data_IF_992101984647
#
_entry.id   IF_992101984647
#
_cell.length_a   1.000
_cell.length_b   1.000
_cell.length_c   1.000
_cell.angle_alpha   90.00
_cell.angle_beta   90.00
_cell.angle_gamma   90.00
#
_symmetry.space_group_name_H-M   'P 1'
#
loop_
_entity.id
_entity.type
_entity.pdbx_description
1 polymer ?
#
# COMPACT_ATOMS: atom_id res chain seq x y z
N UNK A 1 -18.63 -12.32 14.51
CA UNK A 1 -17.65 -11.49 15.66
C UNK A 1 -16.54 -11.73 14.96
N UNK A 2 -15.10 -12.36 13.94
CA UNK A 2 -14.18 -11.91 13.57
C UNK A 2 -14.43 -10.64 12.70
N UNK A 3 -15.27 -10.68 12.17
CA UNK A 3 -15.96 -9.65 10.94
C UNK A 3 -15.93 -8.01 11.42
N UNK A 4 -16.27 -8.13 12.90
CA UNK A 4 -16.41 -7.28 13.77
C UNK A 4 -15.32 -6.89 14.48
N UNK A 5 -14.66 -7.91 15.15
CA UNK A 5 -13.32 -7.37 15.68
C UNK A 5 -12.40 -6.80 14.44
N UNK A 6 -12.28 -7.17 13.41
CA UNK A 6 -11.29 -6.85 12.65
C UNK A 6 -11.52 -5.09 11.92
N UNK A 7 -13.05 -4.98 12.21
CA UNK A 7 -13.06 -3.72 12.04
C UNK A 7 -13.25 -2.87 12.78
N UNK A 8 -13.08 -3.22 14.25
CA UNK A 8 -13.04 -1.83 15.59
C UNK A 8 -11.12 -2.01 15.53
N UNK A 9 -10.72 -3.12 15.25
CA UNK A 9 -8.77 -3.15 14.91
C UNK A 9 -8.67 -2.11 13.92
N UNK A 10 -9.16 -2.10 12.91
CA UNK A 10 -9.17 -1.31 11.72
C UNK A 10 -9.40 0.01 12.15
N UNK A 11 -10.35 0.23 12.63
CA UNK A 11 -11.08 1.45 13.34
C UNK A 11 -9.86 2.66 14.01
N UNK A 12 -9.69 1.44 15.06
CA UNK A 12 -8.64 1.88 16.29
C UNK A 12 -7.43 2.57 15.41
N UNK A 13 -6.84 1.44 14.48
CA UNK A 13 -5.42 1.85 13.85
C UNK A 13 -5.91 3.06 13.05
N UNK A 14 -6.95 3.47 12.59
CA UNK A 14 -7.19 4.89 11.92
C UNK A 14 -7.08 5.90 12.56
N UNK A 15 -7.55 5.71 13.62
CA UNK A 15 -7.44 6.88 14.78
C UNK A 15 -5.64 7.38 14.98
N UNK A 16 -4.94 6.53 14.87
CA UNK A 16 -3.67 6.86 15.40
C UNK A 16 -3.01 7.56 14.13
N UNK A 17 -3.70 7.75 12.69
CA UNK A 17 -2.99 8.27 11.39
C UNK A 17 -4.03 9.43 11.77
N UNK A 18 -4.57 10.27 12.19
CA UNK A 18 -5.09 11.72 11.74
C UNK A 18 -4.28 12.05 12.78
N UNK A 19 -3.87 13.28 11.91
CA UNK A 19 -3.43 14.72 12.47
C UNK A 19 -3.71 15.34 14.20
N UNK A 20 -2.86 15.38 15.35
CA UNK A 20 -2.76 16.23 16.31
C UNK A 20 -3.14 17.42 15.87
N UNK A 21 -4.11 18.45 16.99
CA UNK A 21 -4.00 19.77 16.97
C UNK A 21 -2.76 20.25 16.56
N UNK A 22 -1.61 19.83 17.18
CA UNK A 22 -0.08 20.57 16.88
C UNK A 22 0.16 20.42 14.95
N UNK A 23 0.01 19.23 14.83
CA UNK A 23 0.31 18.56 13.49
C UNK A 23 -0.38 19.83 12.55
N UNK A 24 -2.29 19.14 12.90
CA UNK A 24 -3.04 20.28 11.82
C UNK A 24 -2.36 21.84 11.70
N UNK A 25 -2.19 22.25 12.73
CA UNK A 25 -1.61 23.83 12.38
C UNK A 25 -0.53 24.28 11.69
N UNK A 26 0.30 23.31 11.75
CA UNK A 26 1.46 23.38 11.21
C UNK A 26 1.40 22.85 9.99
N UNK A 27 0.35 22.10 8.99
CA UNK A 27 0.12 20.97 7.65
C UNK A 27 -0.36 22.75 7.09
N UNK A 28 0.29 22.41 5.37
CA UNK A 28 -0.74 23.50 4.66
C UNK A 28 -1.95 23.32 4.43
N UNK A 29 -2.87 23.92 4.44
CA UNK A 29 -4.36 24.38 4.35
C UNK A 29 -5.04 22.71 3.61
N UNK A 30 -4.38 22.40 2.35
CA UNK A 30 -5.09 20.69 1.91
C UNK A 30 -4.94 19.64 2.56
N UNK A 31 -3.77 19.41 3.50
CA UNK A 31 -3.12 18.41 4.34
C UNK A 31 -3.46 18.48 5.85
N UNK A 32 -4.65 19.44 6.19
CA UNK A 32 -4.82 19.48 7.86
C UNK A 32 -5.05 18.61 8.05
N UNK A 33 -5.04 17.61 9.09
CA UNK A 33 -5.87 16.61 9.81
C UNK A 33 -5.66 15.21 8.96
N UNK A 34 -4.92 15.25 8.28
CA UNK A 34 -5.00 14.18 7.54
C UNK A 34 -3.55 13.31 7.98
N UNK A 35 -2.37 13.72 8.22
CA UNK A 35 -0.98 13.35 8.20
C UNK A 35 -0.70 13.25 9.91
N UNK A 36 0.04 12.31 10.61
CA UNK A 36 0.17 12.70 11.58
C UNK A 36 1.89 12.88 11.45
N UNK A 37 2.37 13.91 12.77
CA UNK A 37 3.99 14.04 12.13
C UNK A 37 4.37 15.96 11.47
N UNK A 38 5.08 15.92 11.46
CA UNK A 38 5.99 17.41 11.10
C UNK A 38 5.71 17.77 9.39
N UNK A 39 4.73 18.36 9.11
CA UNK A 39 4.86 18.57 7.57
C UNK A 39 6.07 19.27 6.96
N UNK A 40 6.13 18.46 5.49
CA UNK A 40 7.78 18.89 4.78
C UNK A 40 8.32 20.75 5.25
N UNK A 41 9.12 21.10 5.72
CA UNK A 41 9.67 22.41 5.66
C UNK A 41 9.62 23.55 4.34
N UNK A 42 9.86 22.32 3.43
CA UNK A 42 10.76 23.42 1.92
C UNK A 42 9.73 22.74 1.25
N UNK A 43 9.58 23.27 -0.28
CA UNK A 43 9.03 22.88 -1.89
C UNK A 43 9.20 21.87 -2.17
N UNK A 44 10.99 21.58 -2.20
CA UNK A 44 11.71 20.91 -2.10
C UNK A 44 11.37 19.60 -1.43
N UNK A 45 11.27 20.00 -0.25
CA UNK A 45 10.69 18.45 0.58
C UNK A 45 9.58 17.92 -0.18
N UNK A 46 8.41 18.61 -0.02
CA UNK A 46 6.91 18.42 -0.48
C UNK A 46 6.78 17.23 -2.07
N UNK A 47 7.96 18.09 -3.13
CA UNK A 47 8.18 17.52 -4.55
C UNK A 47 8.95 15.94 -4.14
N UNK A 48 9.71 15.98 -3.40
CA UNK A 48 10.38 14.87 -2.56
C UNK A 48 9.25 13.45 -2.01
N UNK A 49 8.22 13.70 -1.90
CA UNK A 49 7.47 13.17 -1.20
C UNK A 49 6.17 12.77 -2.00
N UNK A 50 5.97 14.13 -3.65
CA UNK A 50 5.25 13.37 -4.32
C UNK A 50 5.62 12.77 -5.56
N UNK A 51 7.23 12.42 -5.44
CA UNK A 51 8.21 11.53 -6.16
C UNK A 51 8.13 9.99 -5.79
N UNK A 52 8.26 9.85 -4.22
CA UNK A 52 7.83 8.70 -3.73
C UNK A 52 6.93 8.21 -3.72
N UNK A 53 5.72 8.67 -3.21
CA UNK A 53 4.66 8.34 -3.71
C UNK A 53 4.19 7.95 -4.95
N UNK A 54 4.49 8.69 -6.30
CA UNK A 54 4.48 8.03 -7.50
C UNK A 54 5.01 6.88 -7.86
N UNK A 55 6.55 6.71 -7.54
CA UNK A 55 7.14 5.64 -7.61
C UNK A 55 6.34 4.26 -7.01
N UNK A 56 6.12 4.78 -5.38
CA UNK A 56 5.57 3.62 -5.27
C UNK A 56 4.10 2.89 -5.61
N UNK A 57 3.39 4.02 -6.29
CA UNK A 57 1.94 3.47 -7.30
C UNK A 57 2.68 3.17 -8.05
N UNK A 58 3.66 2.98 -8.96
CA UNK A 58 4.07 2.64 -9.75
C UNK A 58 4.26 1.03 -9.87
N UNK A 59 5.25 1.27 -8.63
CA UNK A 59 5.88 -0.39 -7.86
C UNK A 59 4.51 -1.05 -7.34
N UNK A 60 4.06 -0.63 -6.95
CA UNK A 60 2.49 -1.21 -6.49
C UNK A 60 2.14 -2.14 -7.37
N UNK A 61 2.03 -1.38 -8.66
CA UNK A 61 1.07 -1.77 -10.02
C UNK A 61 1.62 -2.45 -10.30
N UNK A 62 2.87 -2.85 -10.55
CA UNK A 62 4.30 -3.81 -11.40
C UNK A 62 3.76 -4.66 -10.61
N UNK A 63 3.86 -4.68 -8.66
CA UNK A 63 3.85 -6.37 -8.30
C UNK A 63 2.25 -6.58 -7.66
N UNK A 64 0.92 -5.89 -8.62
CA UNK A 64 -0.18 -6.59 -8.70
C UNK A 64 0.07 -6.86 -9.97
N UNK A 65 0.43 -6.61 -10.91
CA UNK A 65 0.77 -6.75 -12.39
C UNK A 65 1.36 -8.48 -12.49
N UNK A 66 2.16 -8.39 -11.41
CA UNK A 66 3.38 -9.85 -11.50
C UNK A 66 2.85 -10.84 -10.97
N UNK A 67 1.81 -10.44 -9.65
CA UNK A 67 0.72 -11.77 -9.07
C UNK A 67 -0.22 -11.99 -9.70
N UNK A 68 -1.11 -11.05 -10.80
CA UNK A 68 -2.47 -11.83 -11.17
C UNK A 68 -2.07 -12.24 -12.53
N UNK A 69 -1.21 -11.67 -13.52
CA UNK A 69 -0.77 -11.75 -14.89
C UNK A 69 1.20 -12.41 -14.40
N UNK A 70 1.50 -13.49 -14.47
CA UNK A 70 3.05 -14.16 -14.34
C UNK A 70 3.13 -14.01 -15.67
N UNK A 71 4.33 -13.05 -15.71
CA UNK A 71 5.03 -13.36 -16.98
C UNK A 71 5.82 -14.25 -17.58
N UNK A 72 5.88 -15.19 -16.54
CA UNK A 72 6.93 -16.46 -17.03
C UNK A 72 6.08 -17.43 -17.21
N UNK A 73 6.82 -17.39 -18.89
CA UNK A 73 6.35 -18.98 -19.69
C UNK A 73 6.54 -20.37 -19.46
N UNK A 74 7.40 -20.69 -18.23
CA UNK A 74 7.53 -21.92 -17.79
C UNK A 74 6.44 -22.67 -17.11
N UNK A 75 5.94 -23.92 -17.48
CA UNK A 75 5.59 -24.15 -16.67
C UNK A 75 4.79 -24.69 -15.31
N UNK A 76 6.69 -24.84 -15.12
CA UNK A 76 6.68 -25.70 -13.28
C UNK A 76 7.15 -24.60 -12.66
N UNK A 77 6.97 -23.08 -13.00
CA UNK A 77 6.97 -22.17 -11.97
C UNK A 77 6.17 -22.37 -10.81
N UNK A 78 6.55 -22.28 -9.78
CA UNK A 78 5.64 -22.06 -8.40
C UNK A 78 4.77 -21.41 -8.20
N UNK A 79 4.72 -19.85 -9.08
CA UNK A 79 3.44 -19.03 -9.08
C UNK A 79 2.59 -19.54 -10.27
N UNK A 80 2.53 -20.09 -10.98
CA UNK A 80 1.97 -20.93 -11.73
C UNK A 80 0.94 -22.08 -10.58
N UNK A 81 1.76 -22.63 -10.44
CA UNK A 81 1.22 -23.50 -9.01
C UNK A 81 0.33 -23.23 -8.28
N UNK A 82 0.27 -22.28 -7.45
CA UNK A 82 -0.27 -21.19 -6.57
C UNK A 82 -1.84 -20.46 -6.98
N UNK A 83 -1.41 -20.50 -8.34
CA UNK A 83 -2.64 -20.03 -8.91
C UNK A 83 -3.67 -20.75 -10.11
N UNK A 84 -2.79 -21.77 -10.34
CA UNK A 84 -3.70 -22.46 -11.07
C UNK A 84 -3.71 -24.19 -10.21
N UNK A 85 -3.59 -24.19 -9.00
CA UNK A 85 -3.35 -25.33 -8.45
C UNK A 85 -4.36 -26.88 -8.82
N UNK A 86 -5.15 -26.32 -9.34
CA UNK A 86 -6.34 -27.58 -9.52
C UNK A 86 -6.20 -28.13 -11.08
N UNK A 87 -5.10 -27.55 -12.25
CA UNK A 87 -4.64 -28.00 -12.72
C UNK A 87 -3.06 -28.25 -13.08
N UNK A 88 -2.62 -28.75 -12.39
CA UNK A 88 -1.09 -28.82 -11.69
C UNK A 88 -1.06 -30.62 -11.91
N UNK A 89 -0.31 -31.14 -13.28
CA UNK A 89 0.37 -32.10 -12.66
C UNK A 89 1.46 -31.95 -12.53
N UNK A 90 2.14 -32.77 -11.71
CA UNK A 90 3.76 -32.66 -11.03
C UNK A 90 4.23 -33.58 -12.33
N UNK A 91 5.46 -33.31 -13.04
CA UNK A 91 5.97 -33.89 -13.91
C UNK A 91 6.45 -34.81 -13.67
N UNK A 92 6.45 -36.76 -13.50
CA UNK A 92 7.28 -37.09 -13.12
C UNK A 92 8.88 -37.40 -13.25
#
# INVERSE_FOLDING_TARGET
>A
MKKIQLTLLFSICISFLMACPVCERNQPKILRGWVHGTAPKSDLEYIMVIAIILISLIALGMFLKMIIKPGEKQTDHIKRFILNSDNYEPKK
#
